data_IF_324177967185
#
_entry.id   IF_324177967185
#
_cell.length_a   1.000
_cell.length_b   1.000
_cell.length_c   1.000
_cell.angle_alpha   90.00
_cell.angle_beta   90.00
_cell.angle_gamma   90.00
#
_symmetry.space_group_name_H-M   'P 1'
#
loop_
_entity.id
_entity.type
_entity.pdbx_description
1 polymer ?
#
# COMPACT_ATOMS: atom_id res chain seq x y z
N UNK A 1 -5.25 -2.91 24.33
CA UNK A 1 -3.89 -2.81 24.32
C UNK A 1 -3.88 -2.16 23.50
N UNK A 2 -3.18 -0.75 23.87
CA UNK A 2 -3.34 0.22 22.84
C UNK A 2 -2.11 -0.30 21.76
N UNK A 3 -2.14 0.30 20.76
CA UNK A 3 -1.37 -0.08 19.45
C UNK A 3 -0.86 1.60 18.73
N UNK A 4 0.94 0.81 19.42
CA UNK A 4 1.56 2.11 19.12
C UNK A 4 2.49 2.04 17.32
N UNK A 5 2.40 3.28 16.71
CA UNK A 5 2.68 3.78 15.67
C UNK A 5 4.07 4.42 15.55
N UNK A 6 5.04 3.98 14.56
CA UNK A 6 6.49 4.81 14.39
C UNK A 6 6.05 5.92 13.07
N UNK A 7 6.11 6.58 12.95
CA UNK A 7 5.98 7.66 12.20
C UNK A 7 7.37 8.22 11.74
N UNK A 8 7.95 8.31 10.77
CA UNK A 8 9.46 8.94 10.09
C UNK A 8 8.79 10.09 9.33
N UNK A 9 9.22 11.11 10.08
CA UNK A 9 9.81 12.53 9.48
C UNK A 9 10.75 12.89 8.41
N UNK A 10 10.46 13.25 7.39
CA UNK A 10 11.54 13.12 6.68
C UNK A 10 11.83 14.66 5.89
N UNK A 11 12.87 15.39 5.40
CA UNK A 11 12.99 16.22 4.94
C UNK A 11 13.04 16.06 3.02
N UNK A 12 12.29 16.55 2.43
CA UNK A 12 12.59 16.61 1.05
C UNK A 12 13.26 17.40 0.29
N UNK A 13 13.96 16.92 -0.25
CA UNK A 13 15.66 17.44 -1.11
C UNK A 13 14.71 18.32 -1.99
N UNK A 14 13.89 17.42 -2.81
CA UNK A 14 12.95 18.97 -4.29
C UNK A 14 12.50 20.09 -3.42
N UNK A 15 11.66 19.60 -2.59
CA UNK A 15 10.85 21.20 -1.75
C UNK A 15 11.08 22.07 -0.43
N UNK A 16 12.53 20.97 0.56
CA UNK A 16 12.84 21.42 1.02
C UNK A 16 11.84 21.72 2.34
N UNK A 17 10.66 21.25 2.01
CA UNK A 17 9.79 20.90 3.72
C UNK A 17 9.52 19.63 4.58
N UNK A 18 9.55 19.65 5.68
CA UNK A 18 9.35 18.27 6.18
C UNK A 18 8.40 17.62 5.98
N UNK A 19 7.80 16.66 5.38
CA UNK A 19 7.01 15.29 5.02
C UNK A 19 6.70 13.87 6.47
N UNK A 20 5.75 13.52 6.67
CA UNK A 20 5.64 12.67 7.69
C UNK A 20 5.55 11.33 6.49
N UNK A 21 6.03 10.15 6.96
CA UNK A 21 5.75 9.09 6.24
C UNK A 21 4.45 8.79 6.30
N UNK A 22 3.89 8.11 5.16
CA UNK A 22 2.32 7.35 5.25
C UNK A 22 2.83 6.19 6.04
N UNK A 23 2.25 5.71 7.08
CA UNK A 23 2.58 4.47 8.13
C UNK A 23 1.93 3.29 7.22
N UNK A 24 1.83 2.11 7.69
CA UNK A 24 1.77 0.71 6.66
C UNK A 24 0.35 0.58 7.32
N UNK A 25 -0.65 0.81 8.11
CA UNK A 25 -1.76 0.98 8.56
C UNK A 25 -2.57 1.79 7.79
N UNK A 26 -2.08 2.44 7.16
CA UNK A 26 -2.94 3.89 6.41
C UNK A 26 -2.99 3.64 5.07
N UNK A 27 -4.26 3.60 3.98
CA UNK A 27 -4.27 3.84 3.03
C UNK A 27 -4.60 4.71 2.25
N UNK A 28 -3.89 5.44 1.44
CA UNK A 28 -4.81 7.14 0.79
C UNK A 28 -5.97 7.01 0.40
N UNK A 29 -6.32 8.07 0.90
CA UNK A 29 -7.65 8.07 0.48
C UNK A 29 -9.23 7.06 1.33
N UNK A 30 -8.38 6.41 1.75
CA UNK A 30 -9.40 5.59 2.48
C UNK A 30 -9.65 5.90 4.19
N UNK A 31 -10.60 5.74 4.66
CA UNK A 31 -10.81 5.83 6.04
C UNK A 31 -10.53 4.64 7.20
N UNK A 32 -10.47 3.33 6.22
CA UNK A 32 -10.27 1.85 7.39
C UNK A 32 -8.58 1.73 7.12
N UNK A 33 -8.57 1.18 8.21
CA UNK A 33 -7.19 0.39 8.70
C UNK A 33 -6.82 -0.87 7.38
N UNK A 34 -6.18 -0.61 7.03
CA UNK A 34 -5.42 -1.49 6.14
C UNK A 34 -5.61 -2.94 6.28
N UNK A 35 -5.96 -3.50 7.46
CA UNK A 35 -5.75 -4.79 8.02
C UNK A 35 -7.37 -4.92 7.99
N UNK A 36 -8.21 -4.00 8.16
CA UNK A 36 -9.66 -4.29 7.79
C UNK A 36 -9.94 -4.41 6.32
N UNK A 37 -9.81 -3.80 5.58
CA UNK A 37 -9.51 -3.76 4.21
C UNK A 37 -8.82 -4.83 3.64
N UNK A 38 -8.07 -5.02 4.24
CA UNK A 38 -7.52 -6.60 3.60
C UNK A 38 -7.86 -7.69 3.62
N UNK A 39 -8.91 -7.50 4.83
CA UNK A 39 -9.66 -8.65 5.10
C UNK A 39 -11.05 -8.75 4.32
N UNK A 40 -11.59 -7.77 3.41
CA UNK A 40 -12.49 -7.80 2.54
C UNK A 40 -12.09 -7.92 1.02
N UNK A 41 -10.55 -8.12 1.05
CA UNK A 41 -10.35 -7.89 -0.39
C UNK A 41 -10.46 -8.84 -1.27
N UNK A 42 -9.82 -10.55 -0.60
CA UNK A 42 -10.39 -11.68 -0.89
C UNK A 42 -11.84 -12.09 -0.40
N UNK A 43 -12.66 -12.78 -0.90
CA UNK A 43 -14.06 -13.16 -0.24
C UNK A 43 -14.25 -13.95 0.68
N UNK A 44 -13.92 -13.90 1.82
CA UNK A 44 -14.00 -15.01 3.12
C UNK A 44 -15.36 -15.20 3.56
N UNK A 45 -15.81 -16.51 3.90
CA UNK A 45 -17.25 -16.91 4.28
C UNK A 45 -17.80 -16.01 5.30
N UNK A 46 -16.76 -15.40 6.20
CA UNK A 46 -17.70 -14.63 7.38
C UNK A 46 -16.78 -13.16 7.64
N UNK A 47 -17.11 -12.30 7.12
CA UNK A 47 -16.91 -11.28 7.06
C UNK A 47 -17.10 -10.42 8.44
N UNK A 48 -16.46 -9.66 9.23
CA UNK A 48 -16.32 -9.09 10.53
C UNK A 48 -16.36 -7.41 10.39
N UNK A 49 -16.12 -7.31 9.45
CA UNK A 49 -15.50 -5.48 9.00
C UNK A 49 -17.21 -4.92 9.39
N UNK A 50 -17.37 -3.96 10.09
CA UNK A 50 -18.15 -2.60 10.33
C UNK A 50 -18.27 -1.52 9.07
N UNK A 51 -18.21 -2.50 7.31
CA UNK A 51 -18.57 -1.86 6.27
C UNK A 51 -19.76 -1.94 5.99
N UNK A 52 -20.41 -0.89 5.30
CA UNK A 52 -21.78 -1.56 4.17
C UNK A 52 -20.77 -2.33 3.18
N UNK A 53 -21.64 -3.15 1.85
CA UNK A 53 -21.59 -3.55 0.86
C UNK A 53 -21.15 -2.95 0.07
N UNK A 54 -21.53 -2.16 -0.22
CA UNK A 54 -21.49 -0.78 -1.29
C UNK A 54 -19.81 -0.09 -1.33
N UNK A 55 -18.98 0.23 -0.29
CA UNK A 55 -17.76 0.58 0.95
C UNK A 55 -17.38 -0.70 0.09
N UNK A 56 -17.48 -2.31 0.33
CA UNK A 56 -16.87 -3.59 0.51
C UNK A 56 -16.13 -3.54 -0.86
N UNK A 57 -17.51 -3.48 -1.96
CA UNK A 57 -17.57 -3.50 -3.51
C UNK A 57 -16.76 -2.21 -3.91
N UNK A 58 -16.76 -1.19 -3.15
CA UNK A 58 -15.75 0.02 -3.56
C UNK A 58 -14.80 -0.76 -4.07
N UNK A 59 -13.53 -0.77 -2.30
CA UNK A 59 -12.75 -1.52 -2.35
C UNK A 59 -12.27 -2.81 -3.01
N UNK A 60 -13.09 -3.48 -3.60
CA UNK A 60 -12.43 -4.78 -4.52
C UNK A 60 -12.06 -4.42 -5.47
N UNK A 61 -12.81 -3.27 -5.94
CA UNK A 61 -13.22 -2.79 -7.33
C UNK A 61 -11.98 -2.09 -7.39
N UNK A 62 -11.68 -1.82 -6.54
CA UNK A 62 -10.28 -0.08 -6.11
C UNK A 62 -8.99 -0.96 -6.23
N UNK A 63 -8.94 -2.32 -5.35
CA UNK A 63 -8.04 -2.81 -5.48
C UNK A 63 -7.28 -3.70 -7.23
N UNK A 64 -8.52 -4.04 -7.61
CA UNK A 64 -8.39 -4.79 -8.96
C UNK A 64 -7.83 -4.17 -9.76
N UNK A 65 -8.30 -2.69 -10.14
CA UNK A 65 -7.82 -1.93 -10.71
C UNK A 65 -6.22 -1.84 -10.60
N UNK A 66 -5.74 -1.67 -9.29
CA UNK A 66 -4.55 -0.80 -8.96
C UNK A 66 -3.16 -2.17 -8.59
N UNK A 67 -3.54 -3.50 -8.75
CA UNK A 67 -2.89 -4.32 -7.83
C UNK A 67 -1.58 -4.96 -8.66
N UNK A 68 -2.32 -4.66 -10.09
CA UNK A 68 -0.82 -4.86 -10.85
C UNK A 68 -0.09 -3.73 -11.38
N UNK A 69 -0.52 -2.43 -11.07
CA UNK A 69 0.63 -1.62 -10.95
C UNK A 69 1.59 -1.15 -9.59
N UNK A 70 0.85 -1.63 -8.86
CA UNK A 70 1.92 -1.57 -7.33
C UNK A 70 2.77 -2.85 -7.43
N UNK A 71 2.62 -4.09 -8.27
CA UNK A 71 3.61 -5.12 -8.20
C UNK A 71 4.17 -4.93 -9.22
N UNK A 72 4.63 -4.46 -10.01
CA UNK A 72 4.97 -3.62 -11.04
C UNK A 72 6.06 -2.81 -10.50
N UNK A 73 5.47 -1.91 -9.28
CA UNK A 73 6.02 -0.53 -8.56
C UNK A 73 7.56 -1.66 -7.72
N UNK A 74 6.68 -2.60 -7.06
CA UNK A 74 7.52 -3.51 -5.53
C UNK A 74 8.73 -3.76 -6.68
N UNK A 75 8.52 -4.43 -8.00
CA UNK A 75 9.57 -5.27 -8.56
C UNK A 75 10.75 -4.38 -9.10
N UNK A 76 9.85 -3.58 -9.46
CA UNK A 76 11.34 -2.25 -10.05
C UNK A 76 12.22 -1.58 -9.12
N UNK A 77 11.46 -1.18 -7.88
CA UNK A 77 11.88 -1.04 -7.30
C UNK A 77 12.96 -2.24 -6.06
N UNK A 78 13.11 -3.26 -6.10
CA UNK A 78 13.51 -4.70 -5.81
C UNK A 78 14.10 -4.56 -6.23
N UNK A 79 14.41 -4.69 -7.85
CA UNK A 79 15.40 -4.44 -8.58
C UNK A 79 16.13 -2.95 -8.21
N UNK A 80 15.97 -2.02 -8.45
CA UNK A 80 16.62 -0.63 -7.88
C UNK A 80 17.56 -0.52 -6.63
N UNK A 81 16.83 -1.49 -5.32
CA UNK A 81 17.67 -1.82 -4.10
C UNK A 81 18.12 -2.55 -4.08
N UNK A 82 18.27 -4.13 -4.91
CA UNK A 82 19.31 -5.04 -4.86
C UNK A 82 19.99 -4.82 -5.93
N UNK A 83 20.98 -4.23 -5.47
CA UNK A 83 21.72 -3.74 -6.67
C UNK A 83 22.64 -5.07 -7.00
N UNK A 84 22.67 -5.41 -8.30
CA UNK A 84 23.23 -6.63 -8.88
C UNK A 84 23.24 -7.82 -9.42
N UNK A 85 21.56 -8.17 -8.16
CA UNK A 85 21.65 -9.64 -9.24
C UNK A 85 20.04 -9.48 -9.60
N UNK A 86 19.53 -9.72 -10.33
CA UNK A 86 18.54 -10.12 -11.32
C UNK A 86 17.40 -11.13 -10.65
N UNK A 87 16.40 -10.81 -9.96
CA UNK A 87 15.82 -11.65 -9.15
C UNK A 87 15.08 -12.44 -10.17
N UNK A 88 15.51 -14.12 -10.16
CA UNK A 88 15.50 -15.14 -11.22
C UNK A 88 13.52 -15.41 -10.95
N UNK A 89 12.79 -14.58 -10.01
CA UNK A 89 11.86 -14.72 -10.31
C UNK A 89 11.06 -13.16 -10.46
N UNK A 90 9.93 -13.25 -11.49
CA UNK A 90 9.14 -11.92 -12.01
C UNK A 90 8.13 -12.54 -11.27
N UNK A 91 8.23 -11.55 -9.93
CA UNK A 91 7.01 -11.49 -8.90
C UNK A 91 5.53 -10.19 -9.27
N UNK A 92 6.05 -9.82 -10.41
CA UNK A 92 4.92 -9.18 -11.05
C UNK A 92 4.36 -9.89 -11.89
N UNK A 93 4.41 -11.04 -12.41
CA UNK A 93 4.22 -12.25 -13.68
C UNK A 93 2.53 -11.84 -13.45
N UNK A 94 1.58 -11.84 -14.37
CA UNK A 94 0.05 -12.00 -14.17
C UNK A 94 -0.36 -13.58 -14.40
N UNK A 95 0.47 -14.16 -14.85
CA UNK A 95 0.43 -15.95 -15.00
C UNK A 95 -0.58 -16.69 -14.00
N UNK A 96 -0.47 -15.76 -12.52
CA UNK A 96 -0.74 -16.24 -11.50
C UNK A 96 -1.81 -15.54 -10.91
N UNK A 97 -2.82 -16.56 -9.90
CA UNK A 97 -3.89 -15.60 -9.45
C UNK A 97 -3.31 -14.76 -8.30
N UNK A 98 -4.15 -13.11 -8.52
CA UNK A 98 -3.62 -12.03 -7.39
C UNK A 98 -3.27 -12.58 -6.28
N UNK A 99 -4.16 -13.28 -5.51
CA UNK A 99 -3.43 -13.98 -4.01
C UNK A 99 -2.16 -14.76 -4.60
N UNK A 100 -1.84 -15.58 -4.99
CA UNK A 100 -0.52 -16.37 -5.35
C UNK A 100 0.15 -15.56 -5.65
N UNK A 101 0.31 -14.46 -6.20
CA UNK A 101 1.51 -13.59 -6.78
C UNK A 101 1.73 -12.40 -5.61
N UNK A 102 0.48 -11.70 -4.57
CA UNK A 102 0.83 -11.68 -3.21
C UNK A 102 1.67 -12.54 -2.35
N UNK A 103 0.87 -13.42 -2.39
CA UNK A 103 1.71 -14.60 -1.63
C UNK A 103 3.22 -14.97 -2.01
N UNK A 104 3.71 -14.98 -3.17
CA UNK A 104 5.13 -14.88 -3.54
C UNK A 104 5.96 -13.79 -2.56
N UNK A 105 5.32 -12.32 -2.57
CA UNK A 105 6.13 -11.37 -1.69
C UNK A 105 5.85 -11.54 -0.08
N UNK A 106 4.56 -11.87 0.24
CA UNK A 106 4.14 -11.66 1.40
C UNK A 106 4.54 -13.18 2.42
N UNK A 107 4.32 -14.52 1.88
CA UNK A 107 3.59 -15.47 2.36
C UNK A 107 2.21 -15.21 2.42
N UNK A 108 1.40 -16.15 3.54
CA UNK A 108 0.11 -16.31 4.26
C UNK A 108 0.46 -14.92 5.28
N UNK A 109 1.37 -14.36 5.80
CA UNK A 109 1.36 -12.91 6.47
C UNK A 109 -0.13 -11.96 6.64
N UNK A 110 -0.65 -11.54 7.65
CA UNK A 110 -1.52 -10.33 7.14
C UNK A 110 -0.72 -9.17 7.07
N UNK A 111 -1.39 -7.93 6.85
CA UNK A 111 -0.98 -6.69 6.62
C UNK A 111 -0.08 -6.40 5.48
N UNK A 112 -0.26 -7.62 4.67
CA UNK A 112 0.05 -7.36 3.00
C UNK A 112 -0.17 -6.31 2.46
N UNK A 113 -1.34 -5.83 2.20
CA UNK A 113 -2.18 -4.49 1.77
C UNK A 113 -0.98 -3.17 2.06
N UNK A 114 -1.07 -2.60 3.19
CA UNK A 114 -0.30 -1.94 4.19
C UNK A 114 1.40 -2.25 3.24
N UNK A 115 2.37 -3.11 3.51
CA UNK A 115 3.22 -3.95 2.91
C UNK A 115 3.75 -2.83 1.52
N UNK A 116 2.77 -3.45 0.95
CA UNK A 116 2.00 -3.08 -0.63
C UNK A 116 2.30 -1.52 -0.50
N UNK A 117 1.42 -1.03 -0.40
CA UNK A 117 0.95 0.69 -0.62
C UNK A 117 2.34 1.50 0.40
N UNK A 118 2.75 1.13 1.29
CA UNK A 118 3.42 1.77 1.66
C UNK A 118 4.80 2.23 1.04
N UNK A 119 5.58 1.51 0.65
CA UNK A 119 6.59 1.79 -0.50
C UNK A 119 5.76 2.39 -1.79
N UNK A 120 4.73 2.16 -2.35
CA UNK A 120 4.41 3.18 -3.37
C UNK A 120 3.94 4.25 -3.42
N UNK A 121 3.60 4.77 -2.05
CA UNK A 121 2.98 5.97 -1.91
C UNK A 121 4.49 6.94 -1.49
N UNK A 122 5.58 6.12 -0.66
CA UNK A 122 6.21 7.11 0.07
C UNK A 122 7.34 7.13 -1.24
N UNK A 123 7.71 6.72 -2.22
CA UNK A 123 8.29 6.57 -3.07
C UNK A 123 7.76 7.51 -4.19
N UNK A 124 6.55 8.00 -3.75
CA UNK A 124 5.63 8.77 -4.55
C UNK A 124 5.29 8.67 -6.10
N UNK A 125 5.26 7.43 -6.49
CA UNK A 125 4.74 6.44 -7.71
C UNK A 125 3.34 6.69 -7.49
N UNK A 126 2.39 6.79 -6.18
CA UNK A 126 1.01 7.37 -5.79
C UNK A 126 0.92 8.57 -5.25
N UNK A 127 0.36 9.73 -6.14
CA UNK A 127 -0.18 11.17 -5.54
C UNK A 127 -1.06 10.64 -4.34
N UNK A 128 -0.82 11.25 -3.71
CA UNK A 128 -1.74 11.64 -2.33
C UNK A 128 -2.24 12.55 -1.98
N UNK A 129 -3.24 13.22 -1.53
CA UNK A 129 -3.44 14.37 -1.72
C UNK A 129 -2.76 14.92 -0.24
N UNK A 130 -1.57 16.29 -0.76
CA UNK A 130 -1.47 16.32 0.48
C UNK A 130 -2.11 17.17 1.18
N UNK A 131 -2.09 16.57 2.35
CA UNK A 131 -3.37 17.72 3.89
C UNK A 131 -2.72 18.87 3.81
N UNK A 132 -3.15 19.71 2.43
CA UNK A 132 -2.23 20.87 2.70
C UNK A 132 -3.09 22.05 3.89
N UNK A 133 -2.39 21.78 4.76
CA UNK A 133 -2.18 22.72 5.71
C UNK A 133 -1.79 23.68 4.81
N UNK A 134 -2.29 24.59 4.49
CA UNK A 134 -1.92 26.01 3.42
C UNK A 134 -1.72 26.82 5.03
N UNK A 135 -1.07 26.86 5.65
CA UNK A 135 -0.10 28.05 6.40
C UNK A 135 -0.05 29.11 5.25
N UNK A 136 -0.87 29.79 4.68
CA UNK A 136 -1.00 31.01 4.10
C UNK A 136 -0.14 31.99 5.13
N UNK A 137 0.99 32.59 4.42
CA UNK A 137 1.77 33.95 5.15
C UNK A 137 3.89 33.42 4.61
N UNK A 138 4.22 34.48 4.06
CA UNK A 138 3.96 35.89 3.90
C UNK A 138 2.83 36.98 3.23
#
# INVERSE_FOLDING_TARGET
>A
MARTFIIRRLRCQQCNKIHHELPDLMIPYKRYAADVIEETIFQTAHLTVAADESTIYGWRKWFSTLIDYWLFILQSLLIQFEQNETPTVDLSSRLLPVHKRIGQWFGTASGWLGKIVHPVANHHFWIHTRSAFLSAYP
#
